data_IF_577732184976
#
_entry.id   IF_577732184976
#
_cell.length_a   1.000
_cell.length_b   1.000
_cell.length_c   1.000
_cell.angle_alpha   90.00
_cell.angle_beta   90.00
_cell.angle_gamma   90.00
#
_symmetry.space_group_name_H-M   'P 1'
#
loop_
_entity.id
_entity.type
_entity.pdbx_description
1 polymer ?
#
# COMPACT_ATOMS: atom_id res chain seq x y z
N UNK A 1 10.74 18.05 -33.54
CA UNK A 1 11.66 18.78 -33.93
C UNK A 1 12.54 19.16 -33.40
N UNK A 2 12.02 20.22 -32.05
CA UNK A 2 13.13 20.72 -31.00
C UNK A 2 14.07 19.56 -30.44
N UNK A 3 13.74 18.44 -30.09
CA UNK A 3 14.18 17.10 -29.25
C UNK A 3 15.21 16.99 -30.40
N UNK A 4 14.98 16.49 -31.64
CA UNK A 4 15.83 16.17 -32.11
C UNK A 4 16.97 16.94 -32.76
N UNK A 5 16.87 18.20 -32.88
CA UNK A 5 18.16 19.04 -32.84
C UNK A 5 18.70 19.35 -31.80
N UNK A 6 18.00 19.46 -30.51
CA UNK A 6 18.70 19.15 -29.06
C UNK A 6 19.82 18.42 -28.86
N UNK A 7 19.23 16.54 -29.63
CA UNK A 7 19.86 15.60 -29.21
C UNK A 7 21.40 15.49 -30.94
N UNK A 8 20.91 15.98 -31.71
CA UNK A 8 22.03 16.02 -32.85
C UNK A 8 23.19 17.53 -32.15
N UNK A 9 22.78 18.90 -31.45
CA UNK A 9 23.28 19.40 -30.79
C UNK A 9 24.19 18.77 -29.44
N UNK A 10 23.91 18.30 -28.83
CA UNK A 10 24.06 17.20 -27.86
C UNK A 10 25.54 16.55 -28.28
N UNK A 11 25.12 15.59 -29.73
CA UNK A 11 26.13 14.67 -30.42
C UNK A 11 27.28 15.57 -30.69
N UNK A 12 27.12 16.41 -31.53
CA UNK A 12 27.99 17.44 -32.10
C UNK A 12 29.34 18.13 -31.09
N UNK A 13 28.50 18.31 -30.11
CA UNK A 13 29.49 18.87 -28.74
C UNK A 13 30.32 17.77 -27.91
N UNK A 14 30.03 16.76 -28.44
CA UNK A 14 30.55 15.00 -27.34
C UNK A 14 30.95 14.26 -28.35
N UNK A 15 31.84 14.60 -29.76
CA UNK A 15 32.32 13.74 -30.52
C UNK A 15 33.55 13.02 -29.89
N UNK A 16 34.23 13.47 -28.58
CA UNK A 16 35.30 12.67 -28.38
C UNK A 16 35.06 11.46 -27.16
N UNK A 17 33.20 11.82 -26.97
CA UNK A 17 33.25 10.66 -25.74
C UNK A 17 33.15 9.25 -26.59
N UNK A 18 33.44 8.49 -25.60
CA UNK A 18 33.16 7.42 -26.07
C UNK A 18 32.26 6.62 -24.97
N UNK A 19 31.18 6.54 -25.86
CA UNK A 19 29.76 6.41 -25.33
C UNK A 19 29.37 5.59 -25.05
N UNK A 20 30.09 4.22 -25.14
CA UNK A 20 30.02 2.58 -25.01
C UNK A 20 30.90 2.05 -23.54
N UNK A 21 31.85 2.60 -23.45
CA UNK A 21 32.65 2.91 -21.86
C UNK A 21 31.49 3.73 -21.03
N UNK A 22 31.25 4.97 -21.30
CA UNK A 22 30.26 5.81 -20.50
C UNK A 22 29.31 4.88 -20.10
N UNK A 23 28.08 4.84 -21.32
CA UNK A 23 26.71 3.80 -20.45
C UNK A 23 27.40 2.54 -19.78
N UNK A 24 28.33 1.97 -19.63
CA UNK A 24 28.76 0.93 -18.79
C UNK A 24 28.91 1.53 -17.47
N UNK A 25 29.43 2.58 -17.72
CA UNK A 25 29.86 3.40 -16.30
C UNK A 25 28.50 4.15 -15.95
N UNK A 26 27.77 4.41 -16.68
CA UNK A 26 26.59 5.04 -16.26
C UNK A 26 25.49 3.97 -15.87
N UNK A 27 25.57 2.59 -16.50
CA UNK A 27 24.88 1.72 -15.49
C UNK A 27 25.47 0.96 -14.47
N UNK A 28 26.73 0.66 -14.25
CA UNK A 28 26.66 0.83 -12.84
C UNK A 28 27.16 1.65 -11.99
N UNK A 29 26.92 3.20 -11.85
CA UNK A 29 26.53 4.06 -11.36
C UNK A 29 25.49 4.01 -11.07
N UNK A 30 24.10 3.94 -12.09
CA UNK A 30 22.84 4.36 -12.35
C UNK A 30 21.75 2.81 -11.33
N UNK A 31 23.13 2.09 -11.49
CA UNK A 31 22.62 0.61 -10.30
C UNK A 31 22.79 0.87 -9.15
N UNK A 32 24.28 1.69 -8.60
CA UNK A 32 24.38 2.10 -7.34
C UNK A 32 23.56 3.29 -6.71
N UNK A 33 23.30 4.17 -8.19
CA UNK A 33 22.40 5.28 -7.77
C UNK A 33 21.29 4.34 -6.75
N UNK A 34 20.40 4.01 -7.93
CA UNK A 34 19.13 3.37 -7.79
C UNK A 34 19.02 2.68 -6.11
N UNK A 35 20.28 1.96 -5.80
CA UNK A 35 20.25 1.00 -4.48
C UNK A 35 20.05 1.95 -3.67
N UNK A 36 21.06 3.13 -3.30
CA UNK A 36 20.93 4.41 -2.56
C UNK A 36 19.63 4.95 -2.47
N UNK A 37 19.17 5.39 -3.41
CA UNK A 37 17.71 6.27 -3.87
C UNK A 37 16.92 5.12 -3.10
N UNK A 38 16.66 4.17 -3.72
CA UNK A 38 15.96 2.86 -3.22
C UNK A 38 15.61 2.85 -2.01
N UNK A 39 17.10 2.54 -1.10
CA UNK A 39 17.11 2.88 0.67
C UNK A 39 16.77 3.98 1.35
N UNK A 40 16.92 5.40 0.45
CA UNK A 40 17.36 6.28 1.16
C UNK A 40 15.26 7.31 0.17
N UNK A 41 14.97 6.64 -0.46
CA UNK A 41 13.97 7.83 -0.94
C UNK A 41 12.40 7.33 -0.84
N UNK A 42 11.91 6.05 -0.39
CA UNK A 42 11.21 5.55 -0.27
C UNK A 42 11.08 6.34 1.23
N UNK A 43 9.41 7.42 0.81
CA UNK A 43 8.66 7.94 1.52
C UNK A 43 7.58 7.16 1.89
N UNK A 44 7.70 6.90 3.08
CA UNK A 44 6.54 5.40 3.87
C UNK A 44 5.45 6.52 3.97
N UNK A 45 4.46 6.01 3.69
CA UNK A 45 3.22 6.93 3.83
C UNK A 45 2.72 6.80 5.79
N UNK A 46 2.27 7.39 5.76
CA UNK A 46 1.94 7.54 7.63
C UNK A 46 1.63 6.40 8.30
N UNK A 47 0.74 6.38 7.76
CA UNK A 47 0.05 4.93 7.90
C UNK A 47 1.38 3.79 8.19
N UNK A 48 2.39 3.42 7.38
CA UNK A 48 3.49 2.68 7.26
C UNK A 48 4.30 2.67 8.40
N UNK A 49 4.71 4.01 9.07
CA UNK A 49 4.85 5.10 9.34
C UNK A 49 4.47 4.34 11.36
N UNK A 50 3.41 4.44 11.26
CA UNK A 50 2.98 4.10 12.50
C UNK A 50 3.10 2.83 12.96
N UNK A 51 2.38 1.77 11.90
CA UNK A 51 2.57 0.19 11.73
C UNK A 51 3.96 -0.41 12.26
N UNK A 52 4.96 0.86 12.04
CA UNK A 52 6.56 0.47 12.72
C UNK A 52 6.65 1.02 13.44
N UNK A 53 5.96 2.15 13.86
CA UNK A 53 6.39 2.86 15.28
C UNK A 53 5.74 2.06 16.65
N UNK A 54 4.42 0.98 15.92
CA UNK A 54 3.55 0.39 16.95
C UNK A 54 4.18 -1.05 16.98
N UNK A 55 5.01 -1.54 16.27
CA UNK A 55 5.58 -2.82 16.44
C UNK A 55 7.06 -2.25 17.32
N UNK A 56 7.49 -1.60 16.99
CA UNK A 56 8.82 -1.19 18.38
C UNK A 56 8.49 -1.16 19.64
N UNK A 57 7.31 -1.23 20.19
CA UNK A 57 6.72 -1.05 21.44
C UNK A 57 7.64 -2.53 22.27
N UNK A 58 7.75 -2.52 23.60
CA UNK A 58 7.91 -3.90 24.20
C UNK A 58 6.88 -4.78 24.59
N UNK A 59 5.35 -4.00 24.40
CA UNK A 59 4.30 -5.45 24.57
C UNK A 59 3.86 -6.08 23.86
N UNK A 60 3.10 -7.51 23.76
CA UNK A 60 2.47 -8.04 23.03
C UNK A 60 1.64 -7.19 22.17
N UNK A 61 1.25 -7.45 20.79
CA UNK A 61 0.71 -6.76 19.78
C UNK A 61 -0.24 -7.17 19.14
N UNK A 62 -1.41 -6.93 18.79
CA UNK A 62 -2.30 -7.34 17.48
C UNK A 62 -2.82 -5.67 16.84
N UNK A 63 -2.33 -5.90 15.90
CA UNK A 63 -1.81 -4.25 14.88
C UNK A 63 -3.41 -4.82 13.71
N UNK A 64 -4.51 -4.24 13.85
CA UNK A 64 -5.39 -4.27 12.63
C UNK A 64 -5.06 -3.03 11.82
N UNK A 65 -4.25 -3.32 10.51
CA UNK A 65 -3.40 -2.98 9.61
C UNK A 65 -4.70 -2.80 8.10
N UNK A 66 -5.38 -1.58 8.25
CA UNK A 66 -6.58 -1.03 7.16
C UNK A 66 -5.72 -0.29 6.38
N UNK A 67 -5.31 -0.40 5.02
CA UNK A 67 -5.46 1.01 4.12
C UNK A 67 -5.53 0.04 2.63
N UNK A 68 -5.91 1.39 1.82
CA UNK A 68 -6.37 0.79 0.89
C UNK A 68 -5.10 0.26 -0.35
N UNK A 69 -5.65 -1.07 -1.58
CA UNK A 69 -5.02 -1.20 -2.40
C UNK A 69 -3.82 -0.27 -3.43
N UNK A 70 -2.87 -0.53 -3.41
CA UNK A 70 -1.70 0.07 -3.81
C UNK A 70 -1.22 1.34 -3.23
N UNK A 71 -1.47 1.10 -2.02
CA UNK A 71 -0.89 1.98 -0.72
C UNK A 71 0.42 1.42 -0.05
N UNK A 72 1.32 0.19 -0.43
CA UNK A 72 2.32 -0.28 0.04
C UNK A 72 2.36 -1.10 1.05
N UNK A 73 1.14 -1.62 1.39
CA UNK A 73 0.73 -2.49 2.60
C UNK A 73 1.59 -4.05 2.48
N UNK A 74 1.74 -4.30 1.61
CA UNK A 74 2.82 -6.04 0.88
C UNK A 74 4.26 -5.31 1.66
N UNK A 75 4.68 -4.06 0.88
CA UNK A 75 5.85 -3.52 1.10
C UNK A 75 6.77 -3.07 2.75
N UNK A 76 5.19 -2.98 3.27
CA UNK A 76 5.52 -2.56 5.05
C UNK A 76 6.16 -3.41 5.51
N UNK A 77 6.69 -4.83 5.40
CA UNK A 77 7.36 -5.48 5.96
C UNK A 77 8.82 -5.56 5.72
N UNK A 78 9.22 -5.35 4.51
CA UNK A 78 10.78 -4.51 4.59
C UNK A 78 11.17 -3.25 5.71
N UNK A 79 10.38 -2.54 5.87
CA UNK A 79 10.54 -1.30 6.68
C UNK A 79 10.88 -2.04 8.20
N UNK A 80 9.82 -3.07 8.83
CA UNK A 80 10.22 -4.09 9.94
C UNK A 80 11.40 -4.62 9.96
N UNK A 81 12.60 -5.01 9.35
CA UNK A 81 13.63 -5.98 9.34
C UNK A 81 14.51 -4.79 10.11
N UNK A 82 14.66 -3.36 10.21
CA UNK A 82 14.92 -3.00 10.96
C UNK A 82 15.36 -3.09 12.19
N UNK A 83 14.38 -3.76 12.74
CA UNK A 83 14.10 -3.87 14.27
C UNK A 83 13.65 -5.08 14.85
N UNK A 84 13.20 -5.91 13.74
CA UNK A 84 12.30 -7.33 13.85
C UNK A 84 12.70 -8.28 12.88
N UNK A 85 12.56 -9.59 13.22
CA UNK A 85 12.59 -10.44 12.22
C UNK A 85 10.99 -10.77 11.63
N UNK A 86 10.83 -11.00 10.72
CA UNK A 86 9.46 -11.27 9.79
C UNK A 86 8.72 -12.05 8.93
N UNK A 87 7.90 -12.83 9.53
CA UNK A 87 7.00 -13.87 8.85
C UNK A 87 5.90 -13.36 8.26
N UNK A 88 6.12 -12.95 6.86
CA UNK A 88 5.22 -12.64 5.98
C UNK A 88 4.56 -13.97 5.57
N UNK A 89 2.83 -13.95 6.01
CA UNK A 89 2.01 -15.03 5.04
C UNK A 89 1.25 -14.44 4.10
N UNK A 90 0.72 -14.92 3.01
CA UNK A 90 -0.11 -14.48 1.96
C UNK A 90 -0.69 -15.76 1.38
N UNK A 91 -2.10 -15.50 1.39
CA UNK A 91 -2.98 -16.33 0.51
C UNK A 91 -2.39 -16.40 -1.05
N UNK A 92 -1.72 -15.27 -1.71
CA UNK A 92 -1.48 -16.15 -3.43
C UNK A 92 -0.03 -15.79 -3.39
N UNK A 93 0.83 -17.12 -3.95
CA UNK A 93 2.14 -17.42 -3.95
C UNK A 93 2.70 -15.80 -5.06
N UNK A 94 2.23 -15.16 -5.80
CA UNK A 94 2.95 -13.92 -6.75
C UNK A 94 2.94 -12.98 -6.01
N UNK A 95 2.22 -12.38 -4.45
CA UNK A 95 2.52 -11.39 -3.69
C UNK A 95 3.52 -11.62 -3.47
N UNK A 96 3.39 -13.06 -2.65
CA UNK A 96 4.94 -13.20 -2.04
C UNK A 96 6.17 -13.72 -2.22
N UNK A 97 6.08 -13.54 -4.11
CA UNK A 97 7.07 -13.80 -4.76
C UNK A 97 7.30 -11.99 -4.90
N UNK A 98 6.62 -11.20 -5.47
CA UNK A 98 7.11 -9.76 -5.30
C UNK A 98 7.46 -8.99 -4.07
N UNK A 99 6.93 -9.29 -3.07
CA UNK A 99 8.16 -9.15 -1.94
C UNK A 99 9.46 -9.73 -1.36
N UNK A 100 9.52 -11.28 -2.22
CA UNK A 100 10.78 -11.75 -2.92
C UNK A 100 11.44 -10.78 -3.36
N UNK A 101 11.20 -10.86 -5.11
CA UNK A 101 12.17 -9.76 -5.63
C UNK A 101 12.31 -8.62 -5.29
N UNK A 102 11.68 -7.34 -4.13
CA UNK A 102 12.11 -6.49 -3.56
C UNK A 102 12.90 -6.30 -2.37
N UNK A 103 13.05 -7.61 -1.63
CA UNK A 103 13.72 -7.69 -1.10
C UNK A 103 15.67 -8.22 -1.13
N UNK A 104 15.52 -9.24 -2.56
CA UNK A 104 16.02 -10.05 -2.87
C UNK A 104 17.22 -7.96 -3.74
N UNK A 105 16.30 -7.43 -4.04
CA UNK A 105 16.76 -6.15 -4.94
C UNK A 105 17.63 -5.23 -4.30
N UNK A 106 17.23 -5.06 -2.75
CA UNK A 106 17.59 -4.22 -1.34
C UNK A 106 18.51 -5.13 -0.98
N UNK A 107 19.02 -6.28 -0.70
CA UNK A 107 20.17 -7.30 -0.07
C UNK A 107 19.87 -7.83 0.91
N UNK A 108 18.54 -8.14 1.50
CA UNK A 108 17.61 -8.46 2.35
C UNK A 108 17.75 -10.04 2.78
N UNK A 109 18.21 -11.10 3.54
CA UNK A 109 18.33 -11.88 3.64
C UNK A 109 16.76 -12.73 3.84
N UNK A 110 16.79 -13.40 2.95
CA UNK A 110 14.84 -14.25 2.83
C UNK A 110 15.01 -15.74 2.80
N UNK A 111 14.11 -16.30 3.37
CA UNK A 111 13.68 -17.74 3.51
C UNK A 111 12.49 -17.48 2.71
N UNK A 112 12.11 -18.91 2.25
CA UNK A 112 10.08 -18.82 0.85
C UNK A 112 10.23 -20.06 1.70
N UNK A 113 8.66 -20.63 2.01
CA UNK A 113 8.43 -21.31 3.05
C UNK A 113 6.86 -21.42 2.08
N UNK A 114 6.83 -22.28 0.76
CA UNK A 114 5.73 -22.40 0.22
C UNK A 114 5.55 -23.98 -0.08
N UNK A 115 4.07 -24.40 0.33
CA UNK A 115 3.71 -25.92 0.22
C UNK A 115 4.45 -26.53 1.24
N UNK A 116 5.38 -25.75 2.40
CA UNK A 116 5.80 -26.61 3.00
C UNK A 116 5.62 -27.45 4.63
N UNK A 117 5.84 -28.25 4.43
CA UNK A 117 4.81 -29.34 5.78
C UNK A 117 5.85 -29.08 6.76
N UNK A 118 6.84 -28.89 6.44
CA UNK A 118 7.75 -29.04 7.94
C UNK A 118 9.26 -28.11 7.70
N UNK A 119 10.01 -27.78 8.35
CA UNK A 119 10.92 -26.68 8.81
C UNK A 119 12.23 -27.26 7.33
N UNK A 120 12.21 -28.65 7.02
CA UNK A 120 13.16 -29.01 6.17
C UNK A 120 13.24 -28.56 4.37
N UNK A 121 11.58 -27.94 4.76
CA UNK A 121 10.96 -27.67 3.03
C UNK A 121 11.22 -26.36 2.82
N UNK A 122 12.01 -25.64 3.98
CA UNK A 122 12.24 -24.42 3.99
C UNK A 122 13.62 -24.25 2.97
N UNK A 123 13.50 -22.84 2.13
CA UNK A 123 14.72 -22.70 1.43
C UNK A 123 14.49 -21.10 1.56
N UNK A 124 16.22 -20.99 1.51
CA UNK A 124 17.13 -19.95 1.45
C UNK A 124 17.72 -19.08 0.33
N UNK A 125 17.22 -17.90 0.56
CA UNK A 125 17.89 -17.15 -0.31
C UNK A 125 19.78 -17.34 -0.05
N UNK A 126 20.33 -17.39 -0.67
CA UNK A 126 21.79 -17.35 -0.85
C UNK A 126 22.37 -16.48 0.10
N UNK A 127 21.88 -15.24 0.58
CA UNK A 127 22.10 -14.11 1.03
C UNK A 127 21.88 -14.49 2.15
N UNK A 128 20.70 -15.24 2.65
CA UNK A 128 20.45 -15.77 4.24
C UNK A 128 21.30 -17.06 4.26
N UNK A 129 21.98 -17.69 3.44
CA UNK A 129 22.65 -19.12 3.64
C UNK A 129 24.00 -18.03 4.53
N UNK A 130 24.22 -19.90 5.27
CA UNK A 130 25.72 -19.83 5.68
C UNK A 130 26.92 -19.89 4.67
N UNK A 131 26.61 -20.83 4.07
CA UNK A 131 27.17 -22.00 2.54
C UNK A 131 26.44 -21.89 1.73
N UNK A 132 27.01 -21.61 0.28
CA UNK A 132 26.24 -22.01 -0.65
C UNK A 132 27.61 -22.54 -1.73
N UNK A 133 27.27 -23.28 -2.93
CA UNK A 133 28.01 -23.58 -4.09
C UNK A 133 27.80 -22.64 -5.41
N UNK A 134 28.49 -22.49 -6.18
CA UNK A 134 28.57 -21.78 -7.03
C UNK A 134 28.87 -22.48 -8.23
N UNK A 135 28.05 -22.64 -9.22
CA UNK A 135 28.05 -23.59 -10.57
C UNK A 135 29.43 -22.38 -11.37
N UNK A 136 31.09 -23.03 -11.01
CA UNK A 136 32.14 -22.46 -12.29
C UNK A 136 31.93 -22.21 -13.37
N UNK A 137 31.23 -22.73 -14.27
CA UNK A 137 30.87 -22.50 -15.48
C UNK A 137 29.76 -21.24 -16.21
N UNK A 138 28.65 -21.01 -14.83
CA UNK A 138 27.89 -20.13 -15.16
C UNK A 138 27.84 -18.83 -14.36
N UNK A 139 28.65 -19.31 -13.45
CA UNK A 139 28.59 -18.21 -12.33
C UNK A 139 27.02 -18.74 -11.02
N UNK A 140 26.34 -19.19 -11.99
CA UNK A 140 25.05 -18.98 -10.90
C UNK A 140 25.22 -19.90 -9.62
N UNK A 141 23.93 -19.96 -8.53
CA UNK A 141 24.23 -20.35 -7.34
C UNK A 141 23.84 -21.84 -7.99
N UNK A 142 24.30 -23.14 -7.32
CA UNK A 142 24.04 -24.75 -7.69
C UNK A 142 23.02 -25.18 -6.50
N UNK A 143 23.71 -25.00 -5.09
CA UNK A 143 23.38 -25.27 -3.98
C UNK A 143 23.29 -24.18 -3.50
N UNK A 144 22.37 -24.16 -1.99
CA UNK A 144 22.27 -23.49 -1.37
C UNK A 144 22.57 -24.38 0.21
N UNK A 145 23.27 -24.14 1.94
CA UNK A 145 22.60 -24.76 2.52
C UNK A 145 21.36 -24.16 3.62
N UNK A 146 20.52 -24.86 3.86
CA UNK A 146 19.10 -24.69 4.26
C UNK A 146 18.98 -24.89 5.67
N UNK A 147 20.54 -25.22 6.51
CA UNK A 147 19.97 -26.19 7.67
C UNK A 147 20.34 -24.64 8.61
N UNK A 148 21.15 -23.61 8.39
CA UNK A 148 21.08 -22.37 9.47
C UNK A 148 20.19 -21.60 9.00
N UNK A 149 19.25 -20.99 9.48
CA UNK A 149 18.63 -19.54 9.07
C UNK A 149 18.74 -18.54 10.07
N UNK A 150 19.87 -18.22 10.75
CA UNK A 150 19.80 -17.31 11.51
C UNK A 150 20.24 -15.92 10.97
N UNK A 151 20.57 -15.80 9.76
CA UNK A 151 20.68 -14.99 8.72
C UNK A 151 19.11 -13.71 8.39
N UNK A 152 18.82 -15.08 8.53
CA UNK A 152 16.86 -14.55 7.83
C UNK A 152 16.45 -13.55 8.49
N UNK A 153 15.88 -12.64 7.48
CA UNK A 153 15.61 -11.49 8.02
C UNK A 153 13.80 -11.40 7.52
N UNK A 154 13.65 -12.08 6.97
CA UNK A 154 11.72 -12.24 6.48
C UNK A 154 11.79 -13.38 5.87
N UNK A 155 10.88 -14.28 6.16
CA UNK A 155 10.47 -15.84 5.87
C UNK A 155 9.55 -14.73 4.90
N UNK A 156 9.02 -15.71 3.71
CA UNK A 156 7.83 -15.88 3.03
C UNK A 156 7.11 -16.38 2.91
N UNK A 157 6.34 -17.25 3.55
CA UNK A 157 5.56 -17.75 3.67
C UNK A 157 3.69 -18.02 2.97
N UNK A 158 3.41 -19.14 2.39
CA UNK A 158 2.17 -19.47 2.19
C UNK A 158 1.12 -19.51 3.56
N UNK A 159 -0.11 -19.46 3.27
CA UNK A 159 -0.96 -19.98 4.51
C UNK A 159 -1.04 -21.41 5.32
N UNK A 160 -0.52 -22.99 4.58
CA UNK A 160 -0.57 -23.95 4.80
C UNK A 160 1.07 -23.99 5.19
N UNK A 161 1.70 -23.04 5.52
CA UNK A 161 3.32 -23.05 5.54
C UNK A 161 3.42 -22.00 6.84
N UNK A 162 2.49 -21.45 7.18
CA UNK A 162 3.11 -20.61 8.25
C UNK A 162 3.58 -21.06 9.66
N UNK A 163 3.25 -22.24 10.18
CA UNK A 163 3.87 -23.17 11.53
C UNK A 163 5.43 -23.77 11.31
N UNK A 164 5.25 -24.36 10.17
CA UNK A 164 6.47 -24.38 9.64
C UNK A 164 7.74 -23.49 9.86
N UNK A 165 7.06 -22.36 8.93
CA UNK A 165 7.90 -20.81 9.32
C UNK A 165 8.08 -20.38 10.56
N UNK A 166 7.17 -20.17 11.31
CA UNK A 166 7.09 -20.03 13.01
C UNK A 166 8.20 -20.62 13.74
N UNK A 167 8.09 -22.17 13.49
CA UNK A 167 8.84 -22.70 14.39
C UNK A 167 10.42 -22.78 13.70
N UNK A 168 10.51 -22.58 12.36
CA UNK A 168 12.12 -22.31 12.01
C UNK A 168 12.69 -20.98 12.19
N UNK A 169 11.82 -19.64 12.33
CA UNK A 169 12.17 -18.60 13.15
C UNK A 169 12.64 -18.00 14.18
N UNK A 170 11.84 -19.26 15.05
CA UNK A 170 11.86 -19.78 16.69
C UNK A 170 13.54 -20.37 16.56
N UNK A 171 13.53 -21.10 15.92
CA UNK A 171 14.55 -21.92 16.42
C UNK A 171 15.95 -20.97 16.25
N UNK A 172 15.85 -20.16 16.01
CA UNK A 172 17.23 -19.01 15.56
C UNK A 172 17.13 -17.39 16.20
N UNK A 173 15.82 -17.37 17.05
CA UNK A 173 15.14 -16.04 17.08
C UNK A 173 14.02 -15.71 18.08
N UNK A 174 14.25 -14.91 19.13
CA UNK A 174 13.53 -15.06 20.21
C UNK A 174 11.98 -14.39 19.50
N UNK A 175 10.85 -15.23 20.12
CA UNK A 175 9.37 -15.12 19.51
C UNK A 175 8.75 -13.61 20.08
N UNK A 176 9.58 -13.02 20.84
CA UNK A 176 9.25 -11.32 21.22
C UNK A 176 10.31 -10.50 19.98
N UNK A 177 10.92 -11.02 18.99
CA UNK A 177 11.71 -10.24 18.21
C UNK A 177 11.43 -10.66 16.71
N UNK A 178 10.63 -11.48 16.71
CA UNK A 178 9.11 -11.84 15.79
C UNK A 178 8.02 -11.15 15.30
N UNK A 179 7.78 -10.32 13.99
CA UNK A 179 6.86 -10.31 13.81
C UNK A 179 6.13 -11.03 13.04
N UNK A 180 4.57 -11.68 13.15
CA UNK A 180 3.60 -12.35 12.07
C UNK A 180 3.17 -10.92 11.42
N UNK A 181 3.36 -11.01 10.05
CA UNK A 181 2.67 -10.11 9.10
C UNK A 181 1.91 -10.99 8.25
N UNK A 182 0.62 -10.71 8.31
CA UNK A 182 -0.29 -11.47 7.75
C UNK A 182 -0.91 -10.63 6.32
N UNK A 183 -0.86 -10.75 5.35
CA UNK A 183 -1.59 -9.98 4.18
C UNK A 183 -2.61 -10.42 3.61
N UNK A 184 -3.93 -9.94 4.48
CA UNK A 184 -4.95 -10.62 3.67
C UNK A 184 -5.42 -11.61 4.32
N UNK A 185 -5.59 -11.49 5.47
CA UNK A 185 -5.90 -12.71 6.56
C UNK A 185 -7.74 -13.24 6.34
N UNK A 186 -8.16 -12.08 5.55
CA UNK A 186 -9.45 -11.86 5.33
C UNK A 186 -10.60 -12.79 4.19
N UNK A 187 -9.19 -13.13 3.10
CA UNK A 187 -9.76 -14.27 2.26
C UNK A 187 -10.41 -15.67 2.47
N UNK A 188 -11.48 -15.61 1.76
CA UNK A 188 -12.44 -16.75 2.01
C UNK A 188 -13.06 -16.68 3.05
N UNK A 189 -12.93 -15.66 4.00
CA UNK A 189 -14.30 -15.02 5.30
C UNK A 189 -15.83 -15.17 5.06
N UNK A 190 -15.65 -14.87 3.80
CA UNK A 190 -16.95 -14.43 2.20
C UNK A 190 -17.71 -15.60 1.96
N UNK A 191 -17.56 -16.74 2.53
CA UNK A 191 -17.80 -18.11 2.19
C UNK A 191 -18.10 -18.74 3.15
N UNK A 192 -19.55 -19.24 3.00
CA UNK A 192 -19.58 -20.42 4.66
C UNK A 192 -18.75 -21.84 4.62
N UNK A 193 -18.19 -21.90 3.64
CA UNK A 193 -17.21 -22.97 3.80
C UNK A 193 -16.15 -22.68 2.81
N UNK A 194 -15.02 -23.30 3.15
CA UNK A 194 -13.61 -23.03 2.13
C UNK A 194 -12.56 -23.41 3.07
N UNK A 195 -11.61 -24.32 1.96
CA UNK A 195 -11.28 -25.13 2.91
C UNK A 195 -9.66 -24.47 3.67
N UNK A 196 -9.51 -23.42 3.02
CA UNK A 196 -8.98 -22.54 4.25
C UNK A 196 -8.99 -21.92 5.62
N UNK A 197 -10.24 -22.24 5.68
CA UNK A 197 -10.73 -21.87 7.15
C UNK A 197 -10.35 -22.84 8.58
N UNK A 198 -10.29 -24.17 8.30
CA UNK A 198 -9.31 -25.01 9.26
C UNK A 198 -8.11 -24.40 9.10
N UNK A 199 -7.34 -24.26 8.19
CA UNK A 199 -5.69 -24.02 8.14
C UNK A 199 -5.64 -22.48 9.13
N UNK A 200 -6.73 -21.40 8.97
CA UNK A 200 -6.75 -20.22 9.21
C UNK A 200 -6.72 -20.77 10.69
N UNK A 201 -7.84 -20.85 11.19
CA UNK A 201 -7.89 -21.21 12.74
C UNK A 201 -6.98 -22.13 13.31
N UNK A 202 -6.45 -22.92 12.34
CA UNK A 202 -5.31 -23.77 13.14
C UNK A 202 -4.10 -23.14 13.17
N UNK A 203 -3.69 -22.37 12.26
CA UNK A 203 -2.88 -21.18 12.45
C UNK A 203 -3.00 -19.89 13.66
N UNK A 204 -3.81 -19.65 13.79
CA UNK A 204 -4.60 -18.58 14.92
C UNK A 204 -4.11 -19.30 16.33
N UNK A 205 -4.62 -20.38 16.16
CA UNK A 205 -4.82 -21.36 17.51
C UNK A 205 -3.01 -21.43 18.57
N UNK A 206 -2.67 -22.30 16.93
CA UNK A 206 -1.07 -22.35 17.16
C UNK A 206 -0.09 -21.67 17.24
N UNK A 207 -0.05 -20.56 16.97
CA UNK A 207 0.09 -19.17 16.73
C UNK A 207 1.45 -18.95 18.53
N UNK A 208 2.45 -18.96 18.29
CA UNK A 208 2.90 -18.43 19.58
C UNK A 208 3.71 -16.94 19.27
N UNK A 209 3.88 -16.35 18.32
CA UNK A 209 4.62 -15.30 17.80
C UNK A 209 3.45 -13.79 18.54
N UNK A 210 4.27 -13.47 20.08
CA UNK A 210 3.35 -11.59 20.21
C UNK A 210 3.05 -11.08 19.41
N UNK A 211 3.63 -10.70 18.50
CA UNK A 211 3.05 -9.51 17.84
C UNK A 211 2.87 -9.67 16.02
N UNK A 212 1.53 -9.51 15.91
CA UNK A 212 1.02 -9.75 15.14
C UNK A 212 0.68 -8.34 14.42
N UNK A 213 0.71 -8.47 12.93
CA UNK A 213 -0.05 -7.25 11.87
C UNK A 213 -0.79 -8.30 10.76
N UNK A 214 -1.99 -7.92 11.33
CA UNK A 214 -3.15 -8.45 10.41
C UNK A 214 -3.39 -7.03 9.09
N UNK A 215 -2.92 -6.94 7.95
CA UNK A 215 -3.24 -6.39 6.66
C UNK A 215 -4.13 -6.61 5.93
N UNK A 216 -5.39 -5.64 5.64
CA UNK A 216 -6.22 -5.76 4.65
C UNK A 216 -6.56 -4.31 4.58
N UNK A 217 -7.35 -4.48 3.35
CA UNK A 217 -7.76 -3.59 2.44
C UNK A 217 -9.48 -3.43 3.32
N UNK A 218 -9.63 -4.34 3.97
CA UNK A 218 -11.45 -4.40 4.39
C UNK A 218 -11.39 -5.03 4.99
N UNK A 219 -10.58 -5.24 6.06
CA UNK A 219 -10.69 -5.59 7.98
C UNK A 219 -11.82 -5.31 8.36
N UNK A 220 -12.58 -5.90 9.02
CA UNK A 220 -13.38 -5.95 10.32
C UNK A 220 -13.00 -4.84 10.69
N UNK A 221 -14.29 -3.88 11.76
CA UNK A 221 -13.75 -3.61 12.95
C UNK A 221 -13.12 -4.63 14.00
N UNK A 222 -12.64 -3.86 15.47
CA UNK A 222 -12.30 -4.50 16.54
C UNK A 222 -13.42 -5.05 17.19
N UNK A 223 -15.06 -4.07 17.13
CA UNK A 223 -15.99 -4.93 17.44
C UNK A 223 -16.03 -5.76 16.93
N UNK A 224 -16.08 -5.88 15.46
CA UNK A 224 -16.63 -7.57 15.03
C UNK A 224 -15.80 -8.31 15.12
N UNK A 225 -14.76 -8.15 15.40
CA UNK A 225 -13.90 -9.23 15.99
C UNK A 225 -13.75 -9.50 17.83
N UNK A 226 -14.36 -9.33 18.11
CA UNK A 226 -13.93 -9.13 19.16
C UNK A 226 -14.00 -10.59 20.21
N UNK A 227 -14.22 -11.91 19.53
CA UNK A 227 -13.76 -12.99 20.24
C UNK A 227 -12.67 -13.73 19.67
N UNK A 228 -11.63 -12.99 18.48
CA UNK A 228 -10.74 -13.13 18.01
C UNK A 228 -9.68 -12.36 19.14
N UNK A 229 -10.22 -11.26 19.34
CA UNK A 229 -9.14 -10.29 19.78
C UNK A 229 -9.41 -10.46 21.31
N UNK A 230 -10.45 -11.18 21.94
CA UNK A 230 -10.06 -11.97 23.03
C UNK A 230 -9.25 -13.15 23.36
N UNK A 231 -9.63 -13.90 22.49
CA UNK A 231 -8.36 -15.33 22.32
C UNK A 231 -7.01 -14.44 22.31
N UNK A 232 -6.97 -13.86 21.32
CA UNK A 232 -5.09 -12.86 21.48
C UNK A 232 -4.64 -12.36 23.13
N UNK A 233 -6.15 -11.73 23.97
CA UNK A 233 -5.37 -11.33 25.10
C UNK A 233 -5.62 -12.70 25.84
N UNK A 234 -6.09 -13.49 26.05
CA UNK A 234 -6.06 -14.67 26.80
C UNK A 234 -4.53 -15.24 26.43
N UNK A 235 -3.86 -15.49 25.48
CA UNK A 235 -2.79 -15.62 25.07
C UNK A 235 -1.83 -15.22 25.48
N UNK A 236 -1.16 -14.28 25.37
CA UNK A 236 -0.11 -13.16 25.12
C UNK A 236 -0.94 -12.15 26.65
N UNK A 237 -0.05 -12.37 27.37
CA UNK A 237 -0.18 -11.35 28.67
C UNK A 237 0.33 -10.10 28.43
N UNK A 238 -0.31 -8.70 28.60
CA UNK A 238 -0.10 -7.45 28.77
C UNK A 238 -0.16 -7.12 27.08
N UNK A 239 -1.34 -7.82 26.04
CA UNK A 239 -0.91 -7.57 24.58
C UNK A 239 -2.03 -6.01 24.70
N UNK A 240 -1.51 -5.58 23.69
CA UNK A 240 -2.21 -4.37 23.31
C UNK A 240 -2.65 -4.25 21.97
N UNK A 241 -4.23 -4.09 21.43
CA UNK A 241 -4.94 -4.27 20.30
C UNK A 241 -4.21 -2.40 19.73
N UNK A 242 -4.09 -2.17 18.16
CA UNK A 242 -3.32 -1.12 17.65
C UNK A 242 -4.57 -1.07 16.77
N UNK A 243 -5.73 -0.06 15.86
CA UNK A 243 -6.17 0.40 14.87
C UNK A 243 -5.46 1.04 14.16
N UNK A 244 -4.82 1.01 12.76
CA UNK A 244 -3.89 1.73 12.00
C UNK A 244 -5.30 1.76 10.86
N UNK A 245 -5.94 2.76 10.78
CA UNK A 245 -6.49 3.11 9.58
C UNK A 245 -6.11 4.12 8.50
N UNK A 246 -5.81 3.66 7.23
CA UNK A 246 -5.30 4.71 6.20
C UNK A 246 -6.55 5.02 5.34
N UNK A 247 -7.27 6.16 4.85
CA UNK A 247 -7.80 6.53 3.73
C UNK A 247 -7.02 7.58 2.76
N UNK A 248 -5.39 7.23 2.48
CA UNK A 248 -5.06 7.47 2.01
C UNK A 248 -4.84 6.79 0.25
N UNK A 249 -5.47 7.41 -0.81
CA UNK A 249 -5.03 6.60 -1.82
C UNK A 249 -4.14 7.10 -2.94
N UNK A 250 -3.84 6.06 -3.54
CA UNK A 250 -2.45 6.63 -4.60
C UNK A 250 -3.24 6.89 -5.78
N UNK A 251 -4.23 6.22 -6.42
CA UNK A 251 -5.02 6.33 -7.55
C UNK A 251 -6.39 6.59 -7.21
N UNK A 252 -6.67 7.72 -8.33
CA UNK A 252 -8.28 7.99 -8.69
C UNK A 252 -8.94 6.92 -9.48
N UNK A 253 -10.04 6.73 -9.17
CA UNK A 253 -10.89 5.25 -9.84
C UNK A 253 -12.38 6.32 -10.22
N UNK A 254 -12.11 7.10 -11.14
CA UNK A 254 -13.48 7.78 -11.08
C UNK A 254 -14.90 7.63 -11.62
N UNK A 255 -15.90 7.45 -11.30
CA UNK A 255 -17.09 6.98 -11.62
C UNK A 255 -17.52 7.98 -12.51
N UNK A 256 -17.68 6.87 -13.70
CA UNK A 256 -18.65 7.72 -15.21
C UNK A 256 -19.66 7.47 -15.79
N UNK A 257 -20.48 8.51 -15.92
CA UNK A 257 -22.10 7.80 -16.76
C UNK A 257 -21.94 7.16 -17.93
N UNK A 258 -23.24 7.05 -18.23
CA UNK A 258 -23.45 6.15 -19.87
C UNK A 258 -22.73 7.36 -20.79
N UNK A 259 -22.71 8.78 -20.69
CA UNK A 259 -22.56 9.51 -21.57
C UNK A 259 -21.21 9.77 -21.52
N UNK A 260 -20.16 9.15 -20.61
CA UNK A 260 -18.82 9.50 -20.92
C UNK A 260 -18.65 10.59 -19.64
N UNK A 261 -19.26 11.23 -18.68
CA UNK A 261 -18.92 12.69 -17.82
C UNK A 261 -18.36 11.77 -16.49
N UNK A 262 -17.35 12.26 -15.72
CA UNK A 262 -17.00 12.27 -14.66
C UNK A 262 -18.34 12.92 -13.47
N UNK A 263 -18.46 11.93 -12.66
CA UNK A 263 -19.99 11.66 -11.61
C UNK A 263 -19.01 12.66 -10.25
N UNK A 264 -19.57 13.78 -9.89
CA UNK A 264 -18.90 14.25 -8.49
C UNK A 264 -20.47 14.70 -8.32
N UNK A 265 -20.35 14.87 -6.48
CA UNK A 265 -20.83 14.99 -6.07
C UNK A 265 -21.70 16.71 -6.29
N UNK A 266 -21.29 17.17 -7.04
CA UNK A 266 -21.51 19.14 -7.59
C UNK A 266 -22.38 18.35 -8.83
N UNK A 267 -22.01 17.66 -9.42
CA UNK A 267 -23.04 17.32 -10.94
C UNK A 267 -24.35 16.84 -10.38
N UNK A 268 -24.34 15.86 -9.36
CA UNK A 268 -26.13 15.26 -9.21
C UNK A 268 -27.05 16.03 -8.00
N UNK A 269 -26.11 17.03 -7.30
CA UNK A 269 -27.30 17.36 -6.41
C UNK A 269 -27.40 19.20 -6.73
N UNK A 270 -28.85 19.12 -6.85
CA UNK A 270 -28.89 20.95 -7.11
C UNK A 270 -29.34 21.33 -6.27
N UNK A 271 -29.14 21.06 -4.71
CA UNK A 271 -29.94 21.72 -4.01
C UNK A 271 -28.23 22.02 -2.30
N UNK A 272 -28.07 23.38 -2.13
CA UNK A 272 -27.22 23.17 -0.84
C UNK A 272 -27.85 22.58 0.50
N UNK A 273 -28.84 22.34 0.47
CA UNK A 273 -29.09 21.01 1.87
C UNK A 273 -28.83 19.60 1.05
N UNK A 274 -28.99 19.13 -0.13
CA UNK A 274 -28.75 18.20 -0.54
C UNK A 274 -27.11 18.20 -0.70
N UNK A 275 -26.59 18.80 -1.20
CA UNK A 275 -24.86 18.82 -0.61
C UNK A 275 -24.30 18.64 0.46
N UNK A 276 -24.83 19.13 1.17
CA UNK A 276 -24.03 19.29 2.91
C UNK A 276 -24.46 18.11 3.37
N UNK A 277 -25.89 17.42 3.19
CA UNK A 277 -26.14 15.60 3.43
C UNK A 277 -24.77 15.22 3.23
N UNK A 278 -24.68 14.55 1.55
CA UNK A 278 -23.83 14.26 0.88
C UNK A 278 -22.47 14.60 1.58
N UNK A 279 -21.69 15.68 1.56
CA UNK A 279 -20.65 16.06 2.05
C UNK A 279 -20.39 15.41 3.54
N UNK A 280 -21.73 15.01 4.61
CA UNK A 280 -21.35 14.99 5.90
C UNK A 280 -21.35 13.29 5.71
N UNK A 281 -22.41 12.36 4.80
CA UNK A 281 -22.46 11.07 4.42
C UNK A 281 -21.03 10.88 3.68
N UNK A 282 -20.16 11.46 2.75
CA UNK A 282 -18.51 11.05 2.32
C UNK A 282 -17.48 11.13 3.36
N UNK A 283 -17.58 12.35 3.93
CA UNK A 283 -16.77 12.25 5.66
C UNK A 283 -16.84 11.25 6.65
N UNK A 284 -18.45 10.65 6.54
CA UNK A 284 -17.98 9.46 7.85
C UNK A 284 -17.53 7.95 6.92
N UNK A 285 -17.23 8.25 5.28
CA UNK A 285 -17.27 7.08 4.62
C UNK A 285 -16.62 7.20 3.55
N UNK A 286 -15.15 7.63 4.32
CA UNK A 286 -13.61 8.13 3.63
C UNK A 286 -12.93 7.57 2.37
N UNK A 287 -13.80 5.78 2.02
CA UNK A 287 -13.92 5.19 1.16
C UNK A 287 -13.93 5.59 -0.26
N UNK A 288 -14.81 6.65 -0.46
CA UNK A 288 -15.53 7.56 -1.38
C UNK A 288 -15.14 8.38 -2.35
N UNK A 289 -13.62 8.67 -1.32
CA UNK A 289 -12.97 10.03 -1.66
C UNK A 289 -11.70 9.08 -2.81
N UNK A 290 -11.84 7.60 -3.02
CA UNK A 290 -11.24 6.88 -3.92
C UNK A 290 -11.79 7.68 -5.77
N UNK A 291 -13.60 7.84 -5.71
CA UNK A 291 -13.94 7.69 -6.86
C UNK A 291 -13.93 9.25 -6.83
N UNK A 292 -13.33 10.66 -6.17
CA UNK A 292 -13.58 11.39 -6.99
C UNK A 292 -12.47 11.97 -7.69
N UNK A 293 -12.65 12.48 -9.20
CA UNK A 293 -11.79 12.62 -9.90
C UNK A 293 -10.99 13.85 -9.75
N UNK A 294 -9.47 13.74 -9.89
CA UNK A 294 -8.84 15.16 -8.98
C UNK A 294 -8.95 15.94 -10.40
N UNK A 295 -8.97 15.85 -11.35
CA UNK A 295 -9.08 16.79 -12.07
C UNK A 295 -9.94 17.77 -12.04
N UNK A 296 -11.05 17.28 -12.27
CA UNK A 296 -12.59 17.93 -12.51
C UNK A 296 -12.79 18.68 -10.98
N UNK A 297 -12.36 18.15 -9.66
CA UNK A 297 -11.81 18.67 -8.57
C UNK A 297 -11.28 19.58 -8.49
N UNK A 298 -9.45 19.74 -8.69
CA UNK A 298 -9.17 20.87 -9.42
C UNK A 298 -9.71 22.13 -10.00
N UNK A 299 -10.66 21.78 -10.87
CA UNK A 299 -11.29 22.65 -11.71
C UNK A 299 -12.34 23.31 -11.46
N UNK A 300 -13.05 22.58 -10.03
CA UNK A 300 -14.31 23.15 -9.12
C UNK A 300 -13.72 24.07 -8.57
N UNK A 301 -12.26 23.75 -7.57
CA UNK A 301 -11.76 24.45 -6.36
C UNK A 301 -11.33 25.89 -6.87
N UNK A 302 -10.26 26.02 -8.35
CA UNK A 302 -10.05 27.14 -8.99
C UNK A 302 -11.37 27.89 -9.41
N UNK A 303 -12.49 27.46 -9.90
CA UNK A 303 -13.66 28.04 -9.70
C UNK A 303 -14.04 28.89 -9.33
N UNK A 304 -14.36 28.06 -7.52
CA UNK A 304 -14.82 28.88 -6.51
C UNK A 304 -14.28 30.16 -6.10
N UNK A 305 -12.61 29.60 -6.27
CA UNK A 305 -11.46 30.96 -5.52
C UNK A 305 -11.77 31.96 -6.38
N UNK A 306 -11.69 31.89 -8.12
CA UNK A 306 -11.36 32.73 -8.50
C UNK A 306 -12.89 33.68 -8.58
N UNK A 307 -13.60 33.49 -8.61
CA UNK A 307 -15.29 33.96 -8.42
C UNK A 307 -15.72 34.60 -6.99
N UNK A 308 -14.66 34.32 -5.95
CA UNK A 308 -15.23 34.84 -4.48
C UNK A 308 -16.14 33.83 -3.97
N UNK A 309 -16.64 32.73 -4.16
CA UNK A 309 -17.68 32.18 -3.75
C UNK A 309 -17.60 31.58 -2.46
N UNK A 310 -16.99 31.83 -1.92
CA UNK A 310 -16.54 31.68 -0.29
C UNK A 310 -15.88 32.80 0.80
N UNK A 311 -15.83 32.71 1.50
CA UNK A 311 -15.25 33.61 2.45
C UNK A 311 -13.88 33.54 2.32
N UNK A 312 -13.35 34.46 2.55
CA UNK A 312 -11.68 34.65 2.92
C UNK A 312 -10.59 33.72 3.51
N UNK A 313 -11.48 33.24 4.47
CA UNK A 313 -10.68 32.27 5.47
C UNK A 313 -11.17 30.56 4.72
N UNK A 314 -12.07 30.57 3.95
CA UNK A 314 -11.90 29.03 3.03
C UNK A 314 -11.18 29.23 1.54
N UNK A 315 -10.81 30.31 1.29
CA UNK A 315 -9.69 30.63 0.01
C UNK A 315 -8.54 29.27 0.20
N UNK A 316 -8.17 29.34 -1.04
CA UNK A 316 -6.87 28.28 -0.75
C UNK A 316 -5.60 29.14 -0.35
N UNK A 317 -5.16 29.81 -0.64
CA UNK A 317 -3.94 30.22 -0.07
C UNK A 317 -3.80 31.01 1.41
N UNK A 318 -5.35 30.49 2.48
CA UNK A 318 -5.49 30.54 3.82
C UNK A 318 -5.83 29.09 4.66
N UNK A 319 -6.41 28.54 3.12
CA UNK A 319 -6.24 27.28 4.20
C UNK A 319 -4.93 26.50 3.60
N UNK A 320 -4.27 26.86 3.13
CA UNK A 320 -3.32 25.65 2.69
C UNK A 320 -1.65 26.63 3.16
N UNK A 321 -1.18 26.39 4.10
CA UNK A 321 -0.13 27.18 4.69
C UNK A 321 1.10 27.07 3.97
N UNK A 322 1.72 25.24 3.23
CA UNK A 322 2.43 25.12 2.99
C UNK A 322 2.30 24.51 2.04
N UNK A 323 2.96 24.23 0.72
CA UNK A 323 2.78 23.61 -0.61
C UNK A 323 2.89 22.26 -0.21
N UNK A 324 3.68 21.67 0.61
CA UNK A 324 3.70 20.37 0.56
C UNK A 324 2.90 19.41 1.08
N UNK A 325 1.49 20.50 2.08
CA UNK A 325 0.44 20.00 2.60
C UNK A 325 -0.62 20.04 1.01
N UNK A 326 -0.42 20.54 -0.11
CA UNK A 326 -1.29 20.49 -1.11
C UNK A 326 -0.84 18.72 -1.94
N UNK A 327 -1.45 17.90 -1.41
CA UNK A 327 -1.77 16.67 -2.08
C UNK A 327 -2.93 16.12 -2.43
N UNK A 328 -3.27 15.32 -3.36
CA UNK A 328 -4.15 14.61 -3.78
C UNK A 328 -5.43 14.88 -3.06
N UNK A 329 -5.09 13.98 -1.64
CA UNK A 329 -6.01 13.23 -0.43
C UNK A 329 -6.54 15.26 0.15
N UNK A 330 -6.01 16.02 0.12
CA UNK A 330 -6.24 17.13 1.05
C UNK A 330 -7.18 18.25 -0.05
N UNK A 331 -6.87 17.69 -1.01
CA UNK A 331 -7.72 18.75 -2.11
C UNK A 331 -8.58 17.80 -2.16
N UNK A 332 -8.91 16.77 -2.36
CA UNK A 332 -10.45 16.17 -2.19
C UNK A 332 -10.97 16.42 -0.97
N UNK A 333 -10.41 16.38 0.06
CA UNK A 333 -11.09 17.43 1.74
C UNK A 333 -11.55 18.26 1.45
N UNK A 334 -10.43 19.44 1.16
CA UNK A 334 -10.65 20.99 0.73
C UNK A 334 -11.63 21.21 -0.36
N UNK A 335 -12.00 20.37 -1.35
CA UNK A 335 -13.48 20.44 -1.70
C UNK A 335 -14.43 19.74 -1.22
N UNK A 336 -14.75 18.88 -0.47
CA UNK A 336 -15.44 18.98 0.32
C UNK A 336 -15.82 19.85 1.41
N UNK A 337 -15.23 20.57 1.84
CA UNK A 337 -14.98 22.10 2.67
C UNK A 337 -16.07 23.34 1.81
N UNK A 338 -15.43 23.04 0.61
CA UNK A 338 -15.86 24.34 -0.26
C UNK A 338 -17.02 24.10 -0.66
N UNK A 339 -17.51 22.51 -1.16
CA UNK A 339 -19.05 22.25 -1.01
C UNK A 339 -19.56 22.58 -0.04
N UNK A 340 -19.56 22.39 1.67
CA UNK A 340 -20.21 22.53 2.46
C UNK A 340 -20.44 23.89 2.88
N UNK A 341 -19.60 25.11 2.76
CA UNK A 341 -19.61 26.74 2.52
C UNK A 341 -19.90 27.19 1.64
N UNK A 342 -20.66 26.96 0.34
CA UNK A 342 -20.72 27.72 -1.11
C UNK A 342 -22.50 28.41 -0.32
N UNK A 343 -23.01 27.74 0.56
CA UNK A 343 -24.43 27.98 0.34
C UNK A 343 -25.21 28.75 -0.67
N UNK A 344 -25.28 29.95 -0.38
CA UNK A 344 -26.28 30.70 -1.19
C UNK A 344 -25.86 30.30 -2.60
N UNK A 345 -24.79 30.60 -2.74
CA UNK A 345 -23.75 30.76 -4.09
C UNK A 345 -23.68 29.08 -4.79
N UNK A 346 -24.38 27.96 -4.24
CA UNK A 346 -24.55 26.58 -4.50
C UNK A 346 -25.18 26.49 -5.87
N UNK A 347 -26.00 27.32 -6.28
CA UNK A 347 -27.06 26.85 -6.85
C UNK A 347 -26.48 27.25 -8.51
N UNK A 348 -25.63 29.09 -8.24
CA UNK A 348 -24.31 29.41 -9.27
C UNK A 348 -23.57 28.13 -9.57
N UNK A 349 -22.58 27.76 -8.66
CA UNK A 349 -22.10 26.47 -9.12
C UNK A 349 -22.54 25.42 -9.75
N UNK A 350 -23.07 24.89 -9.42
CA UNK A 350 -24.44 23.75 -9.71
C UNK A 350 -24.65 24.10 -11.16
N UNK A 351 -24.88 25.12 -11.73
CA UNK A 351 -25.15 25.01 -12.87
C UNK A 351 -24.57 25.38 -14.05
N UNK A 352 -23.39 26.59 -13.69
CA UNK A 352 -22.31 26.31 -14.46
C UNK A 352 -21.39 24.66 -14.85
N UNK A 353 -21.09 24.50 -13.55
CA UNK A 353 -20.60 22.90 -14.44
C UNK A 353 -21.35 21.89 -14.47
N UNK A 354 -22.70 22.11 -14.87
CA UNK A 354 -23.54 20.77 -15.55
C UNK A 354 -23.69 21.65 -17.19
N UNK A 355 -23.36 23.44 -17.40
CA UNK A 355 -23.38 24.05 -18.68
C UNK A 355 -22.41 23.50 -19.17
N UNK A 356 -20.69 23.12 -18.76
CA UNK A 356 -19.64 23.31 -19.08
C UNK A 356 -19.26 22.05 -18.60
N UNK A 357 -19.39 20.90 -18.72
CA UNK A 357 -19.17 19.40 -18.52
C UNK A 357 -18.48 19.08 -19.75
N UNK A 358 -17.36 18.21 -19.41
CA UNK A 358 -16.64 17.74 -20.65
C UNK A 358 -16.74 16.43 -20.41
N UNK A 359 -16.96 15.58 -21.36
CA UNK A 359 -16.43 14.19 -21.53
C UNK A 359 -15.28 14.40 -21.33
N UNK A 360 -15.56 13.16 -20.30
CA UNK A 360 -13.69 11.95 -20.12
C UNK A 360 -13.76 11.52 -21.34
N UNK A 361 -14.70 10.66 -21.71
CA UNK A 361 -14.38 9.14 -22.69
C UNK A 361 -15.70 9.62 -24.09
N UNK A 362 -15.90 9.44 -24.70
CA UNK A 362 -16.57 9.69 -26.19
C UNK A 362 -17.95 8.74 -25.43
N UNK A 363 -17.78 7.39 -25.63
CA UNK A 363 -19.06 6.62 -25.04
C UNK A 363 -18.26 5.54 -23.88
N UNK A 364 -19.37 5.59 -23.26
CA UNK A 364 -18.99 3.67 -22.36
C UNK A 364 -19.71 3.00 -22.99
N UNK A 365 -19.21 1.82 -22.97
CA UNK A 365 -20.01 0.52 -23.05
C UNK A 365 -20.97 -0.22 -22.17
N UNK A 366 -22.28 0.10 -22.02
CA UNK A 366 -22.77 -0.96 -20.90
C UNK A 366 -22.73 -2.38 -21.32
N UNK A 367 -22.07 -2.86 -20.10
CA UNK A 367 -22.15 -4.59 -20.03
C UNK A 367 -23.23 -4.86 -19.30
N UNK A 368 -24.30 -5.36 -20.32
CA UNK A 368 -25.17 -5.98 -19.73
C UNK A 368 -25.02 -7.51 -19.38
N UNK A 369 -25.85 -8.25 -18.71
CA UNK A 369 -25.34 -9.29 -18.14
C UNK A 369 -26.19 -10.32 -18.87
N UNK A 370 -26.03 -10.42 -20.04
CA UNK A 370 -26.64 -10.81 -21.34
C UNK A 370 -25.26 -11.53 -21.81
N UNK A 371 -24.18 -10.95 -21.94
CA UNK A 371 -23.11 -11.55 -22.74
C UNK A 371 -22.01 -12.38 -22.06
#
# INVERSE_FOLDING_TARGET
KYVKQIAVNILEKNKEIDFKKNIKKYEELENIIKKYQYLNSIKLFEHQKEVISVCNNKNSKLVLYQAPTGTGKTLSPIGLVKSHKVIFVCAAKHIGLQLAKCCISLGIPIAVAFGCKDATDIRLHYFAAKDYVKNRRTGGIFRVDNSVGDKVEIIIADIQSYLPAMYYMMAFNKKEEIVWYWDEPTISLDQETHEFHEILQKNWNENLIPNVVLSSATLPKEEELSGFVMGFNQKFENATVYNIVSNTYGKTIPIINSEGYSVLPHNIFDTSKKIKKCVKHVKGYKTLLRHFDLKSICKFILYVNKNNLVNDVYKIDNYFTDISSINGNNLKLYYLLLLSKLNSNYEQVYNYFNENRKKMYESCIKITTED
#
